data_IF_574078731521
#
_entry.id   IF_574078731521
#
_cell.length_a   1.000
_cell.length_b   1.000
_cell.length_c   1.000
_cell.angle_alpha   90.00
_cell.angle_beta   90.00
_cell.angle_gamma   90.00
#
_symmetry.space_group_name_H-M   'P 1'
#
loop_
_entity.id
_entity.type
_entity.pdbx_description
1 polymer ?
#
# COMPACT_ATOMS: atom_id res chain seq x y z
N UNK A 1 27.64 -38.67 15.40
CA UNK A 1 27.91 -38.78 13.81
C UNK A 1 26.32 -38.35 13.08
N UNK A 2 25.42 -38.69 13.61
CA UNK A 2 24.16 -38.25 12.99
C UNK A 2 23.85 -36.77 13.11
N UNK A 3 23.47 -36.42 14.58
CA UNK A 3 23.89 -34.65 14.76
C UNK A 3 24.41 -33.83 13.47
N UNK A 4 25.99 -34.70 13.40
CA UNK A 4 27.08 -33.56 12.51
C UNK A 4 26.16 -33.45 11.41
N UNK A 5 25.99 -34.60 10.79
CA UNK A 5 25.56 -34.76 9.12
C UNK A 5 24.18 -33.79 9.00
N UNK A 6 22.98 -34.26 10.12
CA UNK A 6 22.09 -33.13 9.88
C UNK A 6 22.05 -31.49 10.06
N UNK A 7 23.05 -31.61 11.13
CA UNK A 7 23.41 -30.16 10.92
C UNK A 7 24.37 -29.64 9.90
N UNK A 8 24.66 -30.35 8.94
CA UNK A 8 25.18 -30.34 8.04
C UNK A 8 24.69 -29.88 6.86
N UNK A 9 23.64 -30.67 6.53
CA UNK A 9 22.32 -30.73 5.40
C UNK A 9 21.41 -29.28 6.04
N UNK A 10 21.71 -29.14 7.17
CA UNK A 10 20.61 -27.73 7.28
C UNK A 10 21.55 -26.42 7.30
N UNK A 11 22.41 -26.51 7.60
CA UNK A 11 23.57 -25.58 7.01
C UNK A 11 23.71 -25.62 5.46
N UNK A 12 23.96 -26.33 4.59
CA UNK A 12 23.84 -26.09 2.89
C UNK A 12 22.50 -25.66 2.65
N UNK A 13 21.36 -26.03 3.30
CA UNK A 13 20.02 -25.86 2.65
C UNK A 13 20.07 -24.28 2.89
N UNK A 14 20.27 -23.79 4.37
CA UNK A 14 20.56 -22.48 4.89
C UNK A 14 21.30 -21.14 4.02
N UNK A 15 22.44 -21.84 3.72
CA UNK A 15 23.42 -21.61 2.41
C UNK A 15 22.83 -20.94 1.13
N UNK A 16 22.32 -22.42 0.81
CA UNK A 16 21.52 -22.31 -0.79
C UNK A 16 20.14 -20.82 -0.82
N UNK A 17 19.28 -20.97 -0.10
CA UNK A 17 18.45 -20.49 0.53
C UNK A 17 18.66 -18.51 1.10
N UNK A 18 19.95 -18.41 1.34
CA UNK A 18 20.27 -17.18 1.73
C UNK A 18 20.95 -16.86 0.61
N UNK A 19 22.19 -17.73 -0.39
CA UNK A 19 22.40 -17.20 -1.75
C UNK A 19 21.52 -16.77 -2.40
N UNK A 20 19.90 -18.22 -2.33
CA UNK A 20 19.07 -17.46 -3.88
C UNK A 20 18.11 -16.60 -2.98
N UNK A 21 17.83 -15.88 -2.09
CA UNK A 21 17.14 -14.83 -1.66
C UNK A 21 17.94 -13.07 -1.86
N UNK A 22 19.26 -13.41 -1.43
CA UNK A 22 20.35 -12.21 -2.40
C UNK A 22 20.01 -12.22 -3.70
N UNK A 23 20.21 -13.01 -4.37
CA UNK A 23 19.97 -13.41 -5.89
C UNK A 23 18.54 -12.42 -6.29
N UNK A 24 17.46 -12.84 -6.09
CA UNK A 24 16.61 -12.23 -5.79
C UNK A 24 16.32 -10.81 -5.71
N UNK A 25 16.72 -10.56 -4.63
CA UNK A 25 16.71 -8.97 -4.19
C UNK A 25 17.75 -8.35 -5.19
N UNK A 26 19.09 -8.57 -5.78
CA UNK A 26 19.45 -8.09 -6.11
C UNK A 26 18.95 -7.93 -7.52
N UNK A 27 18.10 -8.56 -8.25
CA UNK A 27 17.75 -8.84 -9.83
C UNK A 27 16.47 -8.23 -9.67
N UNK A 28 15.28 -8.60 -8.77
CA UNK A 28 14.20 -8.14 -8.55
C UNK A 28 13.38 -6.94 -7.48
N UNK A 29 14.13 -6.69 -6.80
CA UNK A 29 13.58 -5.89 -6.41
C UNK A 29 14.20 -4.51 -5.99
N UNK A 30 15.77 -4.71 -6.33
CA UNK A 30 16.71 -3.17 -6.67
C UNK A 30 16.32 -2.74 -7.78
N UNK A 31 15.62 -2.80 -8.52
CA UNK A 31 16.04 -2.22 -10.13
C UNK A 31 15.45 -1.36 -10.25
N UNK A 32 14.76 -0.65 -8.69
CA UNK A 32 14.19 0.89 -8.79
C UNK A 32 15.17 1.67 -7.88
N UNK A 33 15.65 1.38 -6.88
CA UNK A 33 16.48 1.98 -5.47
C UNK A 33 17.86 2.21 -5.56
N UNK A 34 17.89 3.79 -5.56
CA UNK A 34 18.81 4.12 -5.62
C UNK A 34 20.10 4.31 -4.89
N UNK A 35 19.72 3.99 -3.52
CA UNK A 35 20.50 3.92 -2.23
C UNK A 35 20.64 2.54 -1.71
N UNK A 36 22.11 2.33 -1.87
CA UNK A 36 22.87 1.04 -1.78
C UNK A 36 23.41 0.79 -0.20
N UNK A 37 22.61 0.17 0.39
CA UNK A 37 22.85 0.02 1.83
C UNK A 37 22.82 -1.51 1.86
N UNK A 38 24.17 -1.64 1.53
CA UNK A 38 24.15 -3.31 2.17
C UNK A 38 23.55 -4.43 3.09
N UNK A 39 23.56 -3.36 4.46
CA UNK A 39 22.63 -3.94 5.66
C UNK A 39 21.64 -4.19 5.28
N UNK A 40 20.65 -3.82 4.89
CA UNK A 40 19.00 -3.59 4.09
C UNK A 40 19.21 -5.05 3.46
N UNK A 41 19.94 -5.32 2.71
CA UNK A 41 20.15 -6.57 1.97
C UNK A 41 20.20 -8.06 2.76
N UNK A 42 21.52 -7.46 3.40
CA UNK A 42 21.55 -8.53 4.39
C UNK A 42 20.63 -9.00 5.25
N UNK A 43 19.94 -8.07 5.52
CA UNK A 43 18.70 -8.33 6.85
C UNK A 43 17.52 -9.42 6.19
N UNK A 44 17.34 -9.06 4.75
CA UNK A 44 16.16 -9.16 3.88
C UNK A 44 17.01 -10.65 3.63
N UNK A 45 17.89 -11.26 2.93
CA UNK A 45 18.52 -12.60 2.48
C UNK A 45 18.28 -13.45 3.99
N UNK A 46 19.13 -12.77 4.79
CA UNK A 46 18.86 -13.66 6.22
C UNK A 46 17.57 -14.14 6.74
N UNK A 47 16.45 -12.88 6.90
CA UNK A 47 15.58 -12.82 6.96
C UNK A 47 14.51 -14.11 6.27
N UNK A 48 15.03 -14.32 4.91
CA UNK A 48 14.28 -15.16 3.29
C UNK A 48 14.79 -16.63 3.99
N UNK A 49 16.17 -16.88 4.05
CA UNK A 49 16.84 -18.18 4.31
C UNK A 49 16.14 -18.88 5.40
N UNK A 50 16.42 -17.75 6.69
CA UNK A 50 15.35 -18.78 8.08
C UNK A 50 13.94 -19.08 8.05
N UNK A 51 13.51 -18.31 7.29
CA UNK A 51 12.12 -18.15 6.33
C UNK A 51 12.04 -19.48 5.89
N UNK A 52 12.67 -19.94 4.93
CA UNK A 52 12.67 -20.93 4.46
C UNK A 52 13.13 -22.25 5.17
N UNK A 53 14.15 -22.04 5.96
CA UNK A 53 14.61 -23.37 6.74
C UNK A 53 13.56 -23.31 7.55
N UNK A 54 12.63 -22.49 8.13
CA UNK A 54 11.46 -22.92 9.18
C UNK A 54 10.45 -24.12 8.27
N UNK A 55 10.15 -23.77 6.86
CA UNK A 55 9.38 -24.24 6.01
C UNK A 55 9.86 -25.80 5.98
N UNK A 56 11.30 -25.63 5.48
CA UNK A 56 11.98 -26.61 5.23
C UNK A 56 12.12 -27.77 6.34
N UNK A 57 11.96 -27.60 7.81
CA UNK A 57 11.91 -28.03 8.71
C UNK A 57 10.71 -28.84 9.28
N UNK A 58 9.50 -28.24 8.78
CA UNK A 58 8.40 -28.91 8.65
C UNK A 58 8.24 -29.63 8.09
N UNK A 59 8.44 -29.64 6.61
CA UNK A 59 8.87 -30.40 5.51
C UNK A 59 9.35 -32.37 5.85
N UNK A 60 10.76 -32.22 6.43
CA UNK A 60 11.22 -32.70 7.01
C UNK A 60 10.61 -33.48 8.69
N UNK A 61 9.62 -33.06 9.50
CA UNK A 61 9.01 -33.44 10.31
C UNK A 61 7.79 -34.41 9.44
N UNK A 62 6.65 -33.91 8.44
CA UNK A 62 6.24 -34.49 8.11
C UNK A 62 6.90 -36.06 7.69
N UNK A 63 7.99 -35.38 6.78
CA UNK A 63 8.85 -36.93 6.03
C UNK A 63 9.82 -37.63 6.66
N UNK A 64 9.16 -37.39 8.14
CA UNK A 64 10.18 -38.06 8.99
C UNK A 64 12.06 -38.60 8.84
N UNK A 65 12.28 -37.56 8.00
CA UNK A 65 13.68 -36.77 7.78
C UNK A 65 14.57 -36.20 8.89
N UNK A 66 15.68 -37.04 9.10
CA UNK A 66 16.62 -36.20 10.18
C UNK A 66 16.16 -36.86 11.63
N UNK A 67 16.96 -36.43 12.67
CA UNK A 67 16.65 -37.23 14.15
C UNK A 67 15.68 -36.30 14.98
N UNK A 68 14.69 -36.58 15.52
CA UNK A 68 14.02 -35.58 15.92
C UNK A 68 14.77 -34.65 17.06
N UNK A 69 15.43 -35.04 18.23
CA UNK A 69 16.39 -34.33 19.14
C UNK A 69 17.36 -33.12 18.31
N UNK A 70 17.75 -33.39 16.97
CA UNK A 70 18.42 -32.31 15.82
C UNK A 70 17.15 -31.25 15.16
N UNK A 71 16.15 -31.88 15.05
CA UNK A 71 15.32 -31.09 14.55
C UNK A 71 14.56 -30.10 15.47
N UNK A 72 14.27 -30.49 16.70
CA UNK A 72 14.20 -29.52 18.07
C UNK A 72 15.09 -28.88 17.80
N UNK A 73 17.28 -28.98 18.30
CA UNK A 73 17.45 -27.40 18.11
C UNK A 73 17.42 -26.50 17.27
N UNK A 74 17.48 -27.08 15.60
CA UNK A 74 17.12 -26.34 14.98
C UNK A 74 15.93 -25.56 15.04
N UNK A 75 15.05 -26.47 15.22
CA UNK A 75 13.51 -25.60 15.35
C UNK A 75 13.50 -24.29 16.45
N UNK A 76 14.23 -24.68 17.90
CA UNK A 76 14.18 -23.99 18.65
C UNK A 76 15.34 -22.70 18.33
N UNK A 77 16.84 -23.00 17.85
CA UNK A 77 17.67 -22.05 16.94
C UNK A 77 17.48 -20.74 16.01
N UNK A 78 16.04 -21.34 15.29
CA UNK A 78 15.80 -20.57 14.21
C UNK A 78 14.92 -19.88 14.49
N UNK A 79 13.52 -20.35 15.48
CA UNK A 79 12.73 -19.40 15.78
C UNK A 79 13.26 -18.13 16.78
N UNK A 80 14.39 -18.45 17.37
CA UNK A 80 15.44 -17.48 18.10
C UNK A 80 15.74 -16.41 17.36
N UNK A 81 16.39 -16.64 16.55
CA UNK A 81 17.17 -15.76 15.16
C UNK A 81 15.92 -15.42 14.40
N UNK A 82 14.63 -15.75 14.32
CA UNK A 82 13.78 -14.91 13.37
C UNK A 82 13.08 -13.86 14.14
N UNK A 83 12.78 -14.45 15.29
CA UNK A 83 12.21 -13.28 16.28
C UNK A 83 12.44 -12.22 16.66
N UNK A 84 14.35 -12.36 16.92
CA UNK A 84 15.51 -11.38 17.16
C UNK A 84 15.44 -10.36 16.00
N UNK A 85 15.27 -10.86 14.99
CA UNK A 85 15.48 -10.04 13.38
C UNK A 85 14.02 -9.14 13.03
N UNK A 86 13.08 -10.29 13.84
CA UNK A 86 11.56 -9.49 13.64
C UNK A 86 11.41 -8.38 14.32
N UNK A 87 11.41 -8.84 15.83
CA UNK A 87 10.92 -7.61 16.69
C UNK A 87 12.39 -6.79 17.18
N UNK A 88 13.28 -6.99 16.95
CA UNK A 88 14.52 -6.12 17.25
C UNK A 88 14.90 -5.37 16.28
N UNK A 89 15.77 -5.87 15.14
CA UNK A 89 16.83 -5.78 14.21
C UNK A 89 15.54 -4.51 13.03
N UNK A 90 14.81 -5.36 12.55
CA UNK A 90 13.66 -4.72 11.82
C UNK A 90 13.24 -3.05 12.39
N UNK A 91 12.50 -3.03 13.19
CA UNK A 91 11.86 -1.93 13.28
C UNK A 91 13.23 -0.78 13.99
N UNK A 92 14.12 -1.24 14.77
CA UNK A 92 15.14 -0.36 15.13
C UNK A 92 15.79 0.37 13.22
N UNK A 93 16.08 -0.59 12.20
CA UNK A 93 16.26 -0.47 11.44
C UNK A 93 15.44 1.15 10.11
N UNK A 94 14.19 0.53 10.24
CA UNK A 94 13.15 1.58 10.16
C UNK A 94 13.10 2.65 10.73
N UNK A 95 13.00 2.63 12.36
CA UNK A 95 13.46 4.18 12.81
C UNK A 95 14.58 4.73 12.32
N UNK A 96 15.72 4.10 12.52
CA UNK A 96 16.82 4.20 11.98
C UNK A 96 16.67 5.63 10.64
N UNK A 97 16.13 4.60 9.47
CA UNK A 97 15.68 5.36 8.10
C UNK A 97 14.65 6.50 8.32
N UNK A 98 13.28 6.41 8.93
CA UNK A 98 13.00 7.51 9.14
C UNK A 98 13.84 8.66 9.74
N UNK A 99 14.36 8.40 10.43
CA UNK A 99 15.08 9.87 11.42
C UNK A 99 16.19 10.53 10.27
N UNK A 100 16.58 9.04 9.57
CA UNK A 100 17.72 9.43 8.33
C UNK A 100 16.90 10.27 7.53
N UNK A 101 16.03 10.51 7.07
CA UNK A 101 15.27 11.23 6.23
C UNK A 101 15.13 12.34 6.34
N UNK A 102 15.13 12.89 7.85
CA UNK A 102 15.29 14.02 8.79
C UNK A 102 16.04 14.71 8.63
N UNK A 103 16.53 15.73 7.67
CA UNK A 103 17.77 16.78 7.85
C UNK A 103 18.49 17.05 9.16
N UNK A 104 16.95 17.73 9.52
CA UNK A 104 17.65 18.30 11.02
C UNK A 104 18.09 17.35 12.16
N UNK A 105 17.68 16.31 12.41
CA UNK A 105 18.29 15.44 13.38
C UNK A 105 19.49 14.78 12.87
N UNK A 106 20.76 15.20 11.90
CA UNK A 106 21.58 14.20 11.66
C UNK A 106 22.26 14.53 12.73
N UNK A 107 22.71 15.35 13.43
CA UNK A 107 23.54 15.22 14.64
C UNK A 107 23.42 13.89 16.11
N UNK A 108 22.14 13.89 15.95
CA UNK A 108 21.53 13.19 17.04
C UNK A 108 20.85 11.71 16.33
N UNK A 109 21.00 11.52 15.07
CA UNK A 109 20.43 10.41 14.32
C UNK A 109 20.58 8.61 15.10
N UNK A 110 21.29 8.64 16.12
CA UNK A 110 20.98 7.54 16.80
C UNK A 110 20.23 7.38 18.39
N UNK A 111 20.49 8.72 18.43
CA UNK A 111 19.32 8.96 19.84
C UNK A 111 18.09 8.78 19.67
N UNK A 112 17.49 9.90 18.99
CA UNK A 112 16.41 9.36 18.10
C UNK A 112 15.66 8.11 17.29
N UNK A 113 16.14 7.51 16.83
CA UNK A 113 16.07 6.64 16.54
C UNK A 113 16.23 5.11 17.42
N UNK A 114 16.88 5.64 18.42
CA UNK A 114 16.10 4.45 19.93
C UNK A 114 15.72 4.83 20.52
N UNK A 115 14.70 6.15 20.66
CA UNK A 115 13.90 6.57 21.19
C UNK A 115 12.73 6.16 20.50
N UNK A 116 12.66 5.92 18.87
CA UNK A 116 11.58 5.49 18.21
C UNK A 116 11.84 3.86 18.42
N UNK A 117 12.90 3.06 18.17
CA UNK A 117 12.69 1.70 18.48
C UNK A 117 12.14 1.47 20.69
N UNK A 118 12.71 2.12 20.77
CA UNK A 118 11.69 1.92 23.04
C UNK A 118 10.37 2.05 22.75
N UNK A 119 10.02 3.23 22.07
CA UNK A 119 8.36 3.59 22.34
C UNK A 119 7.78 2.40 21.36
N UNK A 120 8.46 1.93 20.02
CA UNK A 120 8.26 0.96 19.36
C UNK A 120 8.11 -0.22 20.18
N UNK A 121 8.88 -0.77 20.94
CA UNK A 121 9.08 -1.89 22.29
C UNK A 121 8.12 -1.82 23.13
N UNK A 122 7.51 -0.58 23.73
CA UNK A 122 6.29 -0.30 24.46
C UNK A 122 5.27 -0.40 23.80
N UNK A 123 4.97 0.20 22.75
CA UNK A 123 4.26 -0.33 22.16
C UNK A 123 3.69 -1.80 21.84
N UNK A 124 4.27 -2.83 21.54
CA UNK A 124 4.32 -3.59 21.02
C UNK A 124 4.43 -4.46 22.23
N UNK A 125 4.56 -4.24 23.78
CA UNK A 125 4.54 -4.94 24.51
C UNK A 125 2.73 -4.56 25.24
N UNK A 126 2.79 -3.55 24.87
CA UNK A 126 1.34 -3.18 25.79
C UNK A 126 -0.31 -3.43 24.48
N UNK A 127 0.56 -3.87 23.78
CA UNK A 127 -0.35 -4.88 22.32
C UNK A 127 -0.85 -6.18 22.79
N UNK A 128 0.38 -6.87 23.25
CA UNK A 128 0.12 -8.01 23.40
C UNK A 128 -0.47 -8.43 25.29
N UNK A 129 -0.36 -7.35 26.04
CA UNK A 129 -0.93 -7.71 27.49
C UNK A 129 -2.75 -8.06 27.24
N UNK A 130 -3.40 -7.98 26.13
CA UNK A 130 -4.84 -8.30 26.47
C UNK A 130 -5.17 -9.87 25.87
N UNK A 131 -3.97 -10.71 25.44
CA UNK A 131 -3.93 -11.90 24.94
C UNK A 131 -3.32 -12.79 25.86
N UNK A 132 -3.87 -12.83 27.05
CA UNK A 132 -3.30 -13.97 28.48
C UNK A 132 -3.06 -15.46 28.16
N UNK A 133 -2.42 -15.96 27.21
CA UNK A 133 -2.37 -17.25 26.63
C UNK A 133 -1.42 -18.58 27.26
N UNK A 134 -0.54 -17.93 28.35
CA UNK A 134 -0.04 -18.75 29.57
C UNK A 134 0.82 -18.26 30.75
N UNK A 135 0.48 -19.00 32.18
CA UNK A 135 1.01 -19.30 32.99
C UNK A 135 1.81 -18.36 33.92
N UNK A 136 1.64 -18.20 34.80
CA UNK A 136 2.47 -16.65 35.40
C UNK A 136 3.80 -17.31 36.38
N UNK A 137 4.15 -18.53 35.20
CA UNK A 137 5.47 -19.33 36.05
C UNK A 137 6.81 -19.12 35.00
N UNK A 138 6.91 -18.44 34.14
CA UNK A 138 7.93 -17.97 33.33
C UNK A 138 8.27 -16.53 33.05
N UNK A 139 9.00 -16.36 33.39
CA UNK A 139 9.83 -15.13 33.46
C UNK A 139 9.38 -13.83 32.15
N UNK A 140 9.26 -12.37 32.58
CA UNK A 140 9.27 -11.59 31.15
C UNK A 140 9.48 -11.45 30.40
N UNK A 141 10.72 -12.15 29.63
CA UNK A 141 11.09 -12.82 28.56
C UNK A 141 11.05 -14.04 28.27
N UNK A 142 10.16 -14.69 28.57
CA UNK A 142 10.09 -15.92 27.77
C UNK A 142 9.92 -16.01 26.34
N UNK A 143 10.17 -16.84 25.38
CA UNK A 143 10.77 -16.71 24.17
C UNK A 143 8.99 -17.14 23.57
N UNK A 144 8.11 -18.13 24.46
CA UNK A 144 7.36 -18.37 24.21
C UNK A 144 5.77 -17.21 24.14
N UNK A 145 6.33 -16.67 24.91
CA UNK A 145 5.49 -15.26 25.24
C UNK A 145 5.84 -14.21 24.18
N UNK A 146 6.89 -14.32 23.53
CA UNK A 146 7.15 -13.38 22.34
C UNK A 146 6.79 -13.87 21.08
N UNK A 147 6.70 -15.43 21.15
CA UNK A 147 6.32 -15.67 19.75
C UNK A 147 4.80 -15.91 19.66
N UNK A 148 3.76 -15.89 21.11
CA UNK A 148 2.62 -15.91 21.26
C UNK A 148 1.50 -14.31 20.39
N UNK A 149 2.40 -13.26 20.82
CA UNK A 149 2.73 -11.84 20.59
C UNK A 149 2.84 -11.25 19.36
N UNK A 150 3.65 -12.01 18.78
CA UNK A 150 4.16 -11.79 17.45
C UNK A 150 3.10 -12.43 16.44
N UNK A 151 2.73 -13.91 16.75
CA UNK A 151 2.01 -14.95 16.18
C UNK A 151 0.60 -14.12 15.99
N UNK A 152 -0.26 -13.37 17.18
CA UNK A 152 -1.27 -12.72 17.24
C UNK A 152 -1.38 -11.57 16.07
N UNK A 153 -0.30 -10.56 16.07
CA UNK A 153 0.01 -9.62 15.50
C UNK A 153 0.30 -10.07 13.58
N UNK A 154 0.87 -10.84 13.56
CA UNK A 154 0.97 -11.42 12.18
C UNK A 154 -0.34 -12.06 11.57
N UNK A 155 -1.00 -12.80 12.24
CA UNK A 155 -2.29 -13.25 12.18
C UNK A 155 -3.22 -12.01 11.46
N UNK A 156 -3.47 -11.44 12.24
CA UNK A 156 -4.51 -10.04 11.98
C UNK A 156 -3.87 -8.74 10.95
N UNK A 157 -2.77 -8.96 10.89
CA UNK A 157 -1.90 -8.61 9.89
C UNK A 157 -2.31 -9.19 8.44
N UNK A 158 -2.30 -10.80 8.53
CA UNK A 158 -2.03 -11.99 7.16
C UNK A 158 -3.85 -11.46 7.19
N UNK A 159 -4.33 -11.73 8.39
CA UNK A 159 -5.99 -11.49 8.08
C UNK A 159 -6.17 -9.97 7.29
N UNK A 160 -5.91 -8.64 7.47
CA UNK A 160 -6.04 -7.25 7.47
C UNK A 160 -5.95 -7.36 5.33
N UNK A 161 -4.42 -7.77 4.72
CA UNK A 161 -3.90 -8.01 3.75
C UNK A 161 -4.51 -8.92 3.14
N UNK A 162 -4.98 -10.34 3.38
CA UNK A 162 -5.77 -11.25 2.96
C UNK A 162 -7.27 -10.75 2.38
N UNK A 163 -7.65 -9.94 3.22
CA UNK A 163 -9.20 -9.31 3.33
C UNK A 163 -9.37 -8.18 2.27
N UNK A 164 -7.92 -7.02 2.10
CA UNK A 164 -8.01 -6.29 1.26
C UNK A 164 -7.55 -6.50 -0.28
N UNK A 165 -6.60 -7.81 -0.10
CA UNK A 165 -6.48 -8.84 -1.54
C UNK A 165 -7.67 -8.89 -2.29
N UNK A 166 -8.52 -9.51 -1.39
CA UNK A 166 -9.63 -10.42 -1.68
C UNK A 166 -10.79 -9.33 -2.00
N UNK A 167 -10.49 -8.17 -1.84
CA UNK A 167 -11.38 -6.91 -2.49
C UNK A 167 -10.70 -6.37 -3.88
N UNK A 168 -9.63 -6.55 -3.48
CA UNK A 168 -8.71 -5.47 -4.61
C UNK A 168 -8.74 -6.14 -6.05
N UNK A 169 -8.06 -7.80 -5.80
CA UNK A 169 -7.92 -8.17 -7.09
C UNK A 169 -9.25 -8.63 -7.46
N UNK A 170 -10.27 -8.75 -7.05
CA UNK A 170 -11.73 -8.88 -8.15
C UNK A 170 -11.76 -7.60 -8.90
N UNK A 171 -11.57 -6.14 -8.20
CA UNK A 171 -11.91 -5.24 -8.73
C UNK A 171 -10.88 -4.61 -10.10
N UNK A 172 -9.51 -5.43 -9.63
CA UNK A 172 -8.41 -5.01 -10.10
C UNK A 172 -8.30 -5.97 -11.97
N UNK A 173 -8.56 -7.20 -11.31
CA UNK A 173 -8.82 -8.50 -12.36
C UNK A 173 -10.53 -7.96 -13.28
N UNK A 174 -11.39 -7.63 -12.79
CA UNK A 174 -12.99 -7.38 -14.02
C UNK A 174 -13.21 -6.43 -14.14
N UNK A 175 -12.67 -5.67 -13.84
CA UNK A 175 -12.76 -3.76 -14.65
C UNK A 175 -11.36 -3.95 -15.71
N UNK A 176 -10.69 -4.66 -15.93
CA UNK A 176 -10.10 -4.72 -17.04
C UNK A 176 -10.81 -5.42 -17.97
N UNK A 177 -11.41 -6.65 -17.57
CA UNK A 177 -12.24 -7.01 -18.94
C UNK A 177 -13.40 -6.00 -19.50
N UNK A 178 -14.35 -5.49 -18.68
CA UNK A 178 -15.15 -4.33 -18.80
C UNK A 178 -14.51 -3.40 -19.43
N UNK A 179 -13.49 -2.82 -19.71
CA UNK A 179 -13.09 -1.69 -20.55
C UNK A 179 -11.88 -1.64 -21.61
N UNK A 180 -13.22 -1.94 -22.38
CA UNK A 180 -12.50 -2.38 -23.86
C UNK A 180 -11.82 -1.52 -24.57
N UNK A 181 -10.52 -0.28 -24.62
CA UNK A 181 -10.33 0.60 -25.48
C UNK A 181 -9.67 0.52 -26.60
N UNK A 182 -10.02 1.32 -27.46
CA UNK A 182 -10.44 0.82 -29.10
C UNK A 182 -9.08 1.95 -29.38
N UNK A 183 -8.17 1.91 -30.14
CA UNK A 183 -7.18 2.95 -30.58
C UNK A 183 -7.99 3.85 -31.04
N UNK A 184 -9.42 4.15 -32.20
CA UNK A 184 -10.07 4.89 -32.12
C UNK A 184 -10.51 5.86 -31.15
N UNK A 185 -10.92 5.30 -30.14
CA UNK A 185 -11.71 6.24 -29.31
C UNK A 185 -10.36 7.01 -28.29
N UNK A 186 -8.96 6.58 -29.03
CA UNK A 186 -7.43 7.40 -28.03
C UNK A 186 -7.53 7.89 -29.09
N UNK A 187 -7.46 8.18 -30.29
CA UNK A 187 -7.14 8.91 -31.45
C UNK A 187 -8.52 10.09 -31.43
N UNK A 188 -9.68 9.97 -30.94
CA UNK A 188 -10.53 10.77 -31.03
C UNK A 188 -10.53 11.74 -29.79
N UNK A 189 -10.07 11.47 -28.75
CA UNK A 189 -9.88 11.90 -27.11
C UNK A 189 -8.46 12.77 -27.43
N UNK A 190 -7.56 12.52 -28.19
CA UNK A 190 -6.27 13.42 -28.74
C UNK A 190 -6.60 14.79 -29.49
N UNK A 191 -7.55 14.15 -30.34
CA UNK A 191 -8.30 15.46 -31.44
C UNK A 191 -8.92 16.06 -30.66
N UNK A 192 -9.80 15.58 -29.81
CA UNK A 192 -10.53 17.14 -28.59
C UNK A 192 -9.35 17.42 -27.97
N UNK A 193 -8.70 16.81 -27.25
CA UNK A 193 -7.55 17.45 -26.81
C UNK A 193 -6.94 18.84 -27.28
N UNK A 194 -6.05 18.23 -28.59
CA UNK A 194 -5.81 19.25 -29.25
C UNK A 194 -6.09 20.44 -29.95
N UNK A 195 -7.65 19.67 -30.11
CA UNK A 195 -8.36 21.13 -30.67
C UNK A 195 -8.67 21.83 -29.73
N UNK A 196 -8.87 21.31 -28.11
CA UNK A 196 -9.24 22.24 -27.14
C UNK A 196 -7.92 23.25 -26.65
N UNK A 197 -6.87 22.63 -26.85
CA UNK A 197 -5.70 23.53 -26.60
C UNK A 197 -5.69 24.27 -27.58
N UNK A 198 -5.91 24.19 -29.01
CA UNK A 198 -5.69 25.32 -30.53
C UNK A 198 -6.69 26.46 -29.44
N UNK A 199 -8.06 25.89 -28.92
CA UNK A 199 -8.71 27.41 -28.55
C UNK A 199 -8.22 28.00 -27.66
N UNK A 200 -7.47 27.21 -26.69
CA UNK A 200 -6.74 28.11 -25.83
C UNK A 200 -6.52 28.99 -25.89
N UNK A 201 -4.80 28.38 -26.97
CA UNK A 201 -3.85 29.28 -27.42
C UNK A 201 -4.51 30.16 -28.21
N UNK A 202 -5.58 29.94 -29.59
CA UNK A 202 -6.22 31.46 -29.69
C UNK A 202 -6.73 32.45 -29.06
N UNK A 203 -7.78 32.17 -28.10
CA UNK A 203 -8.47 32.94 -26.81
C UNK A 203 -7.40 33.55 -26.19
N UNK A 204 -6.14 33.24 -25.59
CA UNK A 204 -4.74 33.56 -24.94
C UNK A 204 -4.32 34.81 -26.46
N UNK A 205 -4.12 34.47 -27.59
CA UNK A 205 -4.00 35.25 -28.33
C UNK A 205 -4.13 36.81 -28.50
N UNK A 206 -5.84 36.65 -28.56
CA UNK A 206 -6.72 37.52 -28.15
C UNK A 206 -6.74 38.15 -27.51
N UNK A 207 -6.72 37.97 -26.18
CA UNK A 207 -6.15 38.32 -24.90
C UNK A 207 -5.07 39.55 -25.25
N UNK A 208 -3.67 38.88 -25.49
CA UNK A 208 -2.88 39.57 -25.62
C UNK A 208 -2.69 41.02 -26.05
N UNK A 209 -3.15 40.50 -27.75
CA UNK A 209 -3.51 41.67 -28.93
C UNK A 209 -4.43 42.75 -28.20
N UNK A 210 -5.58 42.17 -27.62
CA UNK A 210 -6.39 43.33 -26.67
C UNK A 210 -5.92 44.13 -25.69
N UNK A 211 -4.92 43.05 -25.11
CA UNK A 211 -4.26 43.86 -24.32
C UNK A 211 -3.48 45.11 -24.60
N UNK A 212 -2.52 44.63 -26.19
CA UNK A 212 -1.39 45.78 -26.74
C UNK A 212 -2.12 47.08 -27.10
N UNK A 213 -3.58 46.35 -27.79
CA UNK A 213 -4.28 47.75 -28.67
C UNK A 213 -4.93 48.42 -27.53
N UNK A 214 -4.74 47.87 -26.18
CA UNK A 214 -5.59 49.05 -25.05
C UNK A 214 -4.59 49.79 -24.19
N UNK A 215 -2.75 49.08 -24.42
CA UNK A 215 -1.88 49.99 -24.04
C UNK A 215 -1.19 51.49 -25.64
N UNK A 216 -1.43 50.81 -26.72
CA UNK A 216 -1.44 51.79 -27.60
C UNK A 216 -2.32 53.04 -27.79
N UNK A 217 -3.54 52.60 -27.35
CA UNK A 217 -4.86 53.60 -27.17
C UNK A 217 -4.20 54.55 -26.62
N UNK A 218 -3.77 54.40 -24.92
CA UNK A 218 -3.11 54.72 -23.70
C UNK A 218 -2.55 55.66 -23.98
N UNK A 219 -1.22 54.97 -24.62
CA UNK A 219 -0.23 56.21 -24.77
C UNK A 219 -0.86 57.31 -26.17
N UNK A 220 -1.71 57.13 -26.88
CA UNK A 220 -2.17 58.02 -27.97
C UNK A 220 -3.13 59.14 -26.81
N UNK A 221 -3.79 59.07 -25.82
CA UNK A 221 -4.94 59.88 -25.26
C UNK A 221 -4.09 60.73 -23.89
N UNK A 222 -2.68 61.01 -23.80
CA UNK A 222 -1.79 61.29 -22.93
C UNK A 222 -1.17 62.51 -23.94
N UNK A 223 -2.22 63.35 -24.40
CA UNK A 223 -2.54 64.83 -24.40
C UNK A 223 -3.52 65.17 -23.63
N UNK A 224 -3.31 65.93 -22.72
CA UNK A 224 -4.32 66.39 -21.30
C UNK A 224 -5.29 66.98 -21.49
N UNK A 225 -6.15 66.75 -22.13
CA UNK A 225 -7.69 67.60 -22.37
C UNK A 225 -8.66 67.55 -20.75
N UNK A 226 -8.38 68.37 -19.83
CA UNK A 226 -9.65 68.80 -19.19
C UNK A 226 -9.95 67.69 -17.98
N UNK A 227 -10.37 68.27 -16.46
CA UNK A 227 -11.19 67.40 -15.57
C UNK A 227 -12.28 66.78 -16.07
N UNK A 228 -12.83 67.35 -17.03
CA UNK A 228 -13.94 66.76 -17.76
C UNK A 228 -13.99 65.48 -18.42
N UNK A 229 -12.86 65.20 -18.55
CA UNK A 229 -12.41 63.62 -19.04
C UNK A 229 -12.23 62.81 -18.20
N UNK A 230 -12.39 63.39 -16.46
CA UNK A 230 -11.78 62.17 -15.53
C UNK A 230 -12.89 62.09 -14.78
N UNK A 231 -14.03 62.28 -15.22
CA UNK A 231 -15.11 62.35 -14.53
C UNK A 231 -16.14 60.98 -15.80
N UNK A 232 -15.96 61.17 -16.96
CA UNK A 232 -16.65 60.09 -18.11
C UNK A 232 -15.57 58.93 -17.94
N UNK A 233 -14.74 58.98 -17.48
CA UNK A 233 -13.85 57.65 -17.38
C UNK A 233 -13.81 56.62 -16.56
N UNK A 234 -14.68 57.18 -15.05
CA UNK A 234 -15.31 56.49 -14.04
C UNK A 234 -16.82 55.97 -14.29
N UNK A 235 -17.64 56.77 -14.95
CA UNK A 235 -18.84 56.62 -14.94
C UNK A 235 -18.94 55.63 -16.88
N UNK A 236 -18.12 55.28 -17.46
CA UNK A 236 -18.11 54.61 -18.80
C UNK A 236 -16.61 53.53 -18.44
N UNK A 237 -17.07 52.56 -17.47
CA UNK A 237 -16.42 51.10 -17.63
C UNK A 237 -16.11 50.93 -19.12
N UNK A 238 -14.75 50.98 -19.31
CA UNK A 238 -14.16 50.77 -20.53
C UNK A 238 -14.74 49.46 -21.17
N UNK A 239 -15.72 49.08 -22.53
CA UNK A 239 -15.62 47.78 -22.69
C UNK A 239 -14.95 47.16 -23.05
N UNK A 240 -14.00 47.31 -23.23
CA UNK A 240 -12.89 46.47 -23.33
C UNK A 240 -12.13 45.36 -21.78
N UNK A 241 -12.87 46.07 -20.93
CA UNK A 241 -12.21 45.63 -19.37
C UNK A 241 -13.02 44.57 -19.23
N UNK A 242 -14.47 44.44 -19.67
CA UNK A 242 -15.38 43.66 -19.46
C UNK A 242 -15.11 42.84 -20.07
N UNK A 243 -14.92 42.75 -21.16
CA UNK A 243 -14.99 41.52 -22.16
C UNK A 243 -13.29 40.95 -22.09
N UNK A 244 -12.33 41.64 -21.73
CA UNK A 244 -11.52 40.69 -21.85
C UNK A 244 -11.17 39.98 -19.86
N UNK A 245 -12.13 40.51 -18.77
CA UNK A 245 -12.84 39.29 -17.74
C UNK A 245 -13.30 38.14 -18.17
N UNK A 246 -14.16 38.26 -19.31
CA UNK A 246 -14.74 37.28 -19.37
C UNK A 246 -13.72 36.40 -19.90
N UNK A 247 -13.38 36.94 -21.34
CA UNK A 247 -12.05 35.49 -22.15
C UNK A 247 -11.55 35.31 -21.38
N UNK A 248 -10.63 35.70 -19.94
CA UNK A 248 -10.38 35.28 -19.15
C UNK A 248 -11.12 34.05 -18.26
N UNK A 249 -12.29 34.53 -18.51
CA UNK A 249 -12.46 33.24 -17.49
C UNK A 249 -13.14 31.82 -18.53
N UNK A 250 -13.44 32.20 -19.44
CA UNK A 250 -13.62 31.39 -20.36
C UNK A 250 -12.21 30.75 -20.98
N UNK A 251 -11.24 31.31 -20.72
CA UNK A 251 -9.84 30.84 -20.91
C UNK A 251 -9.57 29.31 -19.58
N UNK A 252 -9.76 30.09 -18.49
CA UNK A 252 -9.87 29.34 -17.31
C UNK A 252 -10.45 27.95 -17.09
N UNK A 253 -11.67 28.09 -17.75
CA UNK A 253 -12.61 26.96 -17.98
C UNK A 253 -11.93 25.82 -18.86
N UNK A 254 -12.11 26.51 -20.01
CA UNK A 254 -10.89 25.36 -21.10
C UNK A 254 -9.93 25.28 -20.30
N UNK A 255 -9.03 25.77 -19.83
CA UNK A 255 -7.76 25.43 -18.72
C UNK A 255 -8.14 23.87 -17.93
N UNK A 256 -8.82 23.85 -17.31
CA UNK A 256 -9.53 23.06 -16.59
C UNK A 256 -9.93 21.88 -17.29
N UNK A 257 -10.73 22.23 -18.34
CA UNK A 257 -11.21 21.02 -19.58
C UNK A 257 -10.03 20.14 -20.17
N UNK A 258 -9.10 21.09 -20.44
CA UNK A 258 -8.00 20.78 -20.89
C UNK A 258 -7.31 19.58 -20.04
N UNK A 259 -7.17 19.91 -18.40
CA UNK A 259 -6.47 19.34 -17.76
C UNK A 259 -7.44 17.88 -17.62
N UNK A 260 -8.45 18.08 -17.74
CA UNK A 260 -9.45 16.88 -17.33
C UNK A 260 -9.23 15.87 -18.74
N UNK A 261 -9.56 16.57 -19.64
CA UNK A 261 -8.89 15.41 -21.06
C UNK A 261 -7.31 14.73 -21.19
N UNK A 262 -6.61 15.32 -20.32
CA UNK A 262 -5.15 15.37 -20.39
C UNK A 262 -5.22 14.10 -19.47
N UNK A 263 -5.80 14.15 -18.34
CA UNK A 263 -5.74 13.06 -17.26
C UNK A 263 -6.49 11.62 -18.04
N UNK A 264 -7.63 11.84 -18.33
CA UNK A 264 -8.50 10.72 -18.95
C UNK A 264 -7.47 10.47 -20.52
N UNK A 265 -7.00 10.90 -21.32
CA UNK A 265 -6.01 10.40 -22.33
C UNK A 265 -5.53 9.53 -21.38
N UNK A 266 -3.99 9.89 -20.51
CA UNK A 266 -3.15 9.44 -19.87
C UNK A 266 -4.16 7.95 -19.16
N UNK A 267 -4.78 7.90 -18.97
CA UNK A 267 -5.15 6.73 -18.14
C UNK A 267 -5.89 6.28 -19.38
N UNK A 268 -6.07 6.42 -20.80
CA UNK A 268 -6.93 5.58 -21.88
C UNK A 268 -5.47 4.85 -22.38
N UNK A 269 -4.04 5.57 -22.38
CA UNK A 269 -2.84 5.03 -22.54
C UNK A 269 -1.90 4.18 -21.49
N UNK A 270 -2.52 4.51 -20.23
CA UNK A 270 -1.98 3.45 -19.00
C UNK A 270 -2.57 2.07 -19.20
N UNK A 271 -4.12 2.38 -19.80
CA UNK A 271 -5.05 1.35 -20.17
C UNK A 271 -4.79 0.21 -21.29
N UNK A 272 -4.32 0.71 -22.48
CA UNK A 272 -3.80 0.22 -23.81
C UNK A 272 -2.40 -0.33 -23.47
N UNK A 273 -1.94 0.12 -22.84
CA UNK A 273 -0.41 -0.32 -22.18
C UNK A 273 -0.51 -1.73 -21.83
N UNK A 274 -1.52 -1.70 -20.61
CA UNK A 274 -1.78 -2.93 -19.90
C UNK A 274 -2.63 -4.20 -20.73
N UNK A 275 -3.54 -3.79 -21.70
CA UNK A 275 -3.93 -4.89 -22.94
C UNK A 275 -2.88 -5.60 -23.61
N UNK A 276 -2.11 -4.47 -23.93
CA UNK A 276 -0.58 -5.02 -24.66
C UNK A 276 0.08 -5.99 -24.18
N UNK A 277 0.39 -5.79 -22.72
CA UNK A 277 0.91 -6.20 -21.45
C UNK A 277 -0.10 -7.53 -21.73
N UNK A 278 -1.25 -7.62 -21.63
CA UNK A 278 -2.08 -8.95 -21.22
C UNK A 278 -2.15 -9.65 -22.43
N UNK A 279 -1.75 -9.30 -23.61
CA UNK A 279 -1.38 -10.49 -24.71
C UNK A 279 -0.23 -10.94 -25.06
N UNK A 280 0.92 -10.85 -24.17
CA UNK A 280 2.35 -11.25 -23.72
C UNK A 280 1.43 -12.55 -23.23
N UNK A 281 2.88 -13.58 -23.50
CA UNK A 281 2.80 -14.70 -22.70
C UNK A 281 2.99 -14.73 -20.98
N UNK A 282 3.56 -13.96 -20.52
CA UNK A 282 3.76 -13.64 -19.41
C UNK A 282 2.59 -12.70 -18.50
N UNK A 283 1.86 -11.96 -19.38
CA UNK A 283 0.41 -11.71 -18.99
C UNK A 283 -0.76 -12.59 -18.91
N UNK A 284 -0.76 -13.51 -20.10
CA UNK A 284 -1.83 -14.77 -19.95
C UNK A 284 -1.08 -15.26 -19.17
N UNK A 285 -0.38 -15.56 -18.46
CA UNK A 285 -0.05 -16.44 -17.02
C UNK A 285 -0.40 -15.74 -15.93
N UNK A 286 -0.30 -14.30 -16.04
CA UNK A 286 -0.70 -13.62 -14.66
C UNK A 286 -2.51 -13.61 -14.75
N UNK A 287 -2.81 -13.15 -15.73
CA UNK A 287 -4.31 -13.02 -16.35
C UNK A 287 -4.88 -14.23 -15.59
N UNK A 288 -4.41 -15.71 -16.19
CA UNK A 288 -5.19 -16.85 -15.73
C UNK A 288 -5.02 -17.09 -13.89
N UNK A 289 -3.59 -16.44 -13.57
CA UNK A 289 -3.69 -16.81 -12.23
C UNK A 289 -4.55 -15.77 -11.55
N UNK A 290 -4.77 -14.07 -12.05
CA UNK A 290 -5.29 -13.61 -11.63
C UNK A 290 -7.12 -14.13 -11.56
N UNK A 291 -7.74 -14.72 -12.71
CA UNK A 291 -9.11 -15.56 -12.60
C UNK A 291 -9.35 -16.65 -11.51
N UNK A 292 -8.29 -17.09 -10.92
CA UNK A 292 -8.08 -18.36 -10.14
C UNK A 292 -7.91 -17.82 -8.89
N UNK A 293 -7.12 -16.74 -8.61
CA UNK A 293 -7.69 -15.70 -7.43
C UNK A 293 -8.37 -15.35 -7.13
N UNK A 294 -8.99 -14.46 -8.08
CA UNK A 294 -10.56 -13.53 -8.11
C UNK A 294 -11.51 -14.87 -7.74
N UNK A 295 -11.66 -15.88 -7.99
CA UNK A 295 -12.71 -17.00 -7.58
C UNK A 295 -12.59 -17.25 -6.41
N UNK A 296 -11.26 -17.73 -5.77
CA UNK A 296 -11.11 -17.97 -4.43
C UNK A 296 -11.20 -16.49 -3.94
N UNK A 297 -11.06 -15.27 -4.04
CA UNK A 297 -11.41 -14.49 -3.33
C UNK A 297 -12.93 -14.10 -3.12
N UNK A 298 -13.73 -14.37 -4.07
CA UNK A 298 -15.24 -14.29 -3.78
C UNK A 298 -16.20 -15.43 -3.57
N UNK A 299 -15.28 -17.03 -3.28
CA UNK A 299 -15.51 -18.25 -2.48
C UNK A 299 -14.83 -17.62 -1.12
N UNK A 300 -14.14 -17.10 -0.04
CA UNK A 300 -13.35 -17.03 0.50
C UNK A 300 -14.39 -15.45 1.77
N UNK A 301 -15.00 -14.55 0.49
CA UNK A 301 -16.23 -13.89 0.37
C UNK A 301 -17.43 -14.75 1.31
N UNK A 302 -17.60 -15.47 0.22
CA UNK A 302 -18.87 -16.38 0.36
C UNK A 302 -19.01 -16.72 1.31
N UNK A 303 -17.75 -17.70 2.19
CA UNK A 303 -17.10 -18.48 2.77
C UNK A 303 -17.64 -17.83 4.29
N UNK A 304 -17.00 -16.39 3.88
CA UNK A 304 -17.33 -15.45 5.46
C UNK A 304 -18.35 -15.01 5.97
N UNK A 305 -19.25 -15.44 4.86
CA UNK A 305 -20.91 -14.31 5.12
C UNK A 305 -21.43 -16.01 5.58
N UNK A 306 -21.40 -16.91 4.91
CA UNK A 306 -22.01 -18.30 5.50
C UNK A 306 -21.45 -18.64 7.34
N UNK A 307 -20.38 -18.55 7.32
CA UNK A 307 -19.62 -18.71 8.85
C UNK A 307 -20.04 -17.46 9.83
N UNK A 308 -20.43 -16.15 8.86
CA UNK A 308 -20.96 -14.98 10.25
C UNK A 308 -22.12 -15.05 10.28
N UNK A 309 -23.34 -15.39 9.15
CA UNK A 309 -24.31 -16.30 10.20
C UNK A 309 -24.61 -17.08 10.98
N UNK A 310 -23.96 -18.30 10.39
CA UNK A 310 -23.95 -19.48 11.26
C UNK A 310 -23.75 -19.19 12.69
N UNK A 311 -22.30 -18.59 13.11
CA UNK A 311 -21.66 -17.97 14.17
C UNK A 311 -22.91 -16.68 14.83
N UNK A 312 -23.50 -16.03 14.02
CA UNK A 312 -24.32 -14.97 14.91
C UNK A 312 -25.76 -15.69 14.96
N UNK A 313 -26.31 -17.16 14.46
CA UNK A 313 -27.39 -17.66 14.94
C UNK A 313 -27.11 -18.84 15.87
N UNK A 314 -26.02 -19.05 16.08
CA UNK A 314 -25.41 -20.20 17.20
C UNK A 314 -25.43 -18.85 18.92
N UNK A 315 -24.81 -17.72 18.54
CA UNK A 315 -24.76 -16.68 19.70
C UNK A 315 -25.98 -16.29 19.76
N UNK A 316 -27.27 -16.28 18.76
CA UNK A 316 -28.21 -15.71 19.33
C UNK A 316 -29.03 -16.85 20.24
N UNK A 317 -28.65 -17.75 19.88
CA UNK A 317 -29.35 -19.11 20.30
C UNK A 317 -28.78 -19.47 21.73
N UNK A 318 -27.70 -18.85 21.87
CA UNK A 318 -26.92 -19.04 23.21
C UNK A 318 -27.17 -18.12 24.02
N UNK A 319 -27.55 -16.79 23.61
CA UNK A 319 -28.17 -15.54 24.36
C UNK A 319 -29.58 -15.87 24.80
N UNK A 320 -30.53 -16.73 23.69
CA UNK A 320 -31.71 -16.68 24.55
C UNK A 320 -31.63 -18.28 25.85
N UNK A 321 -30.99 -18.73 25.30
CA UNK A 321 -30.91 -20.23 26.20
C UNK A 321 -30.29 -19.80 27.24
N UNK A 322 -29.71 -18.67 27.58
CA UNK A 322 -28.72 -18.30 28.56
C UNK A 322 -29.82 -17.33 29.39
N UNK A 323 -30.70 -16.60 28.65
CA UNK A 323 -31.89 -15.29 29.11
C UNK A 323 -32.95 -16.60 29.51
N UNK A 324 -33.41 -17.51 28.67
CA UNK A 324 -34.42 -18.39 29.45
C UNK A 324 -33.86 -19.21 30.61
N UNK A 325 -32.68 -19.28 30.63
CA UNK A 325 -31.98 -19.97 31.77
C UNK A 325 -31.91 -19.12 33.79
N UNK A 326 -32.02 -17.91 32.69
CA UNK A 326 -31.82 -16.91 34.11
C UNK A 326 -33.34 -16.85 34.39
N UNK A 327 -34.42 -16.25 33.55
CA UNK A 327 -35.49 -16.09 34.01
C UNK A 327 -36.38 -17.46 34.38
N UNK A 328 -36.21 -18.47 34.50
CA UNK A 328 -36.38 -19.94 35.19
C UNK A 328 -35.60 -19.75 36.32
N UNK A 329 -34.25 -19.56 36.94
CA UNK A 329 -33.93 -19.41 38.32
C UNK A 329 -34.39 -18.04 38.58
N UNK A 330 -34.96 -16.91 38.35
CA UNK A 330 -35.76 -16.14 39.04
C UNK A 330 -36.89 -16.55 39.09
N UNK A 331 -37.40 -17.17 37.90
CA UNK A 331 -39.20 -17.62 39.05
C UNK A 331 -39.03 -18.53 39.81
N UNK A 332 -38.17 -19.19 39.84
CA UNK A 332 -38.27 -20.69 40.67
C UNK A 332 -37.61 -20.24 42.23
N UNK A 333 -36.81 -19.12 42.34
CA UNK A 333 -36.24 -18.36 43.43
C UNK A 333 -37.62 -17.26 44.86
N UNK A 334 -38.37 -16.82 43.44
CA UNK A 334 -39.70 -15.81 44.03
C UNK A 334 -41.07 -17.16 44.49
N UNK A 335 -41.08 -18.34 43.62
CA UNK A 335 -41.98 -18.98 44.54
C UNK A 335 -40.70 -20.05 45.84
#
# INVERSE_FOLDING_TARGET
MSFLIDSSIMITSQILFFGFGWLFFMRQLFKDYEVRQYVVQVIFSVTFAFSCTMFELIIFEILGVLNSSSRYFHWKMNLCVILLILVFMVPFYIGYFIVSNIRLLHKQRLLFSCLLWLTFMYFFWKLGDPFPILSPKHGILSIEQLISRVGVIGVTLMALLSGFGAVNCPYTYMSYFLRNVTDTDILALERRLLQTMDMIISKKKRMAMTRRTMFQKGEVHNKPSGFWGMIKSVTTSAPGSENLTLIQQEVDALEELSRQLFLETADLYATKERIEYSKTFKGKYFNFLGYFFSIYCVWKIFMVRFWTEQISFNLLMMAILTGVRYLFVSLLSFF
#
